data_IF_938811111015
#
_entry.id   IF_938811111015
#
_cell.length_a   1.000
_cell.length_b   1.000
_cell.length_c   1.000
_cell.angle_alpha   90.00
_cell.angle_beta   90.00
_cell.angle_gamma   90.00
#
_symmetry.space_group_name_H-M   'P 1'
#
loop_
_entity.id
_entity.type
_entity.pdbx_description
1 polymer ?
#
# COMPACT_ATOMS: atom_id res chain seq x y z
N UNK A 1 -12.21 13.86 6.72
CA UNK A 1 -12.36 13.47 5.67
C UNK A 1 -13.22 13.49 4.67
N UNK A 2 -13.11 13.74 3.35
CA UNK A 2 -13.94 14.46 2.38
C UNK A 2 -14.80 13.31 1.74
N UNK A 3 -16.05 13.28 1.97
CA UNK A 3 -17.25 12.02 1.41
C UNK A 3 -17.61 12.24 0.30
N UNK A 4 -17.23 13.97 -0.48
CA UNK A 4 -17.68 14.08 -1.78
C UNK A 4 -16.41 14.24 -2.63
N UNK A 5 -15.55 14.32 -3.86
CA UNK A 5 -14.89 14.64 -4.27
C UNK A 5 -14.72 16.10 -4.72
N UNK A 6 -13.27 16.27 -3.94
CA UNK A 6 -13.07 17.81 -3.73
C UNK A 6 -11.95 17.53 -5.43
N UNK A 7 -11.72 18.36 -6.37
CA UNK A 7 -11.47 18.45 -7.52
C UNK A 7 -9.83 19.44 -6.91
N UNK A 8 -8.75 18.46 -7.28
CA UNK A 8 -7.27 18.95 -6.94
C UNK A 8 -6.72 18.76 -8.27
N UNK A 9 -5.14 19.52 -8.21
CA UNK A 9 -4.48 19.48 -9.43
C UNK A 9 -2.85 18.79 -9.26
N UNK A 10 -3.27 17.99 -10.65
CA UNK A 10 -1.84 17.63 -10.28
C UNK A 10 -0.34 18.28 -10.27
N UNK A 11 0.50 18.60 -9.23
CA UNK A 11 1.41 19.63 -8.89
C UNK A 11 2.91 19.14 -9.65
N UNK A 12 2.69 17.86 -9.45
CA UNK A 12 3.90 17.32 -10.20
C UNK A 12 3.70 15.55 -10.25
N UNK A 13 4.70 15.25 -11.53
CA UNK A 13 4.22 13.81 -12.03
C UNK A 13 5.42 13.01 -11.96
N UNK A 14 5.99 11.98 -11.11
CA UNK A 14 7.75 11.85 -10.79
C UNK A 14 7.47 10.45 -11.36
N UNK A 15 8.41 10.31 -12.11
CA UNK A 15 8.57 8.44 -12.98
C UNK A 15 9.67 7.60 -12.11
N UNK A 16 8.61 6.82 -11.15
CA UNK A 16 9.19 5.80 -10.57
C UNK A 16 10.02 4.33 -11.32
N UNK A 17 9.22 4.10 -12.13
CA UNK A 17 10.13 2.96 -13.37
C UNK A 17 9.16 3.16 -14.14
N UNK A 18 9.58 2.36 -15.07
CA UNK A 18 8.84 2.37 -16.72
C UNK A 18 7.25 2.16 -16.64
N UNK A 19 6.90 1.60 -15.48
CA UNK A 19 5.14 0.95 -15.31
C UNK A 19 5.14 2.18 -13.89
N UNK A 20 5.52 2.65 -13.05
CA UNK A 20 5.12 3.21 -12.12
C UNK A 20 5.06 4.23 -12.41
N UNK A 21 4.45 5.58 -11.64
CA UNK A 21 4.48 7.12 -12.27
C UNK A 21 4.03 7.05 -10.69
N UNK A 22 4.22 8.40 -9.60
CA UNK A 22 3.20 8.85 -8.75
C UNK A 22 3.13 10.34 -9.14
N UNK A 23 1.69 10.46 -8.79
CA UNK A 23 1.12 11.73 -8.59
C UNK A 23 0.81 12.54 -7.59
N UNK A 24 1.76 13.78 -7.64
CA UNK A 24 1.80 14.65 -6.09
C UNK A 24 0.21 15.64 -6.26
N UNK A 25 -0.42 15.99 -5.71
CA UNK A 25 -1.45 17.42 -5.64
C UNK A 25 -1.09 17.90 -4.34
N UNK A 26 -1.40 19.33 -4.81
CA UNK A 26 -1.49 20.34 -3.71
C UNK A 26 -2.83 20.46 -2.60
N UNK A 27 -3.03 20.28 -1.34
CA UNK A 27 -3.98 19.92 -0.39
C UNK A 27 -4.41 21.73 -0.45
N UNK A 28 -3.67 22.74 -0.67
CA UNK A 28 -4.35 24.21 -0.53
C UNK A 28 -4.79 24.89 -1.68
N UNK A 29 -5.37 24.87 -1.77
CA UNK A 29 -6.16 25.98 -2.96
C UNK A 29 -7.02 27.63 -2.25
N UNK A 30 -6.31 28.32 -3.14
CA UNK A 30 -6.52 29.90 -2.51
C UNK A 30 -8.11 29.85 -1.90
N UNK A 31 -8.73 29.24 -2.85
CA UNK A 31 -10.00 29.05 -2.64
C UNK A 31 -10.97 28.52 -2.16
N UNK A 32 -10.45 27.41 -1.26
CA UNK A 32 -11.79 26.78 0.25
C UNK A 32 -10.96 27.07 1.35
N UNK A 33 -11.21 27.11 2.37
CA UNK A 33 -11.27 26.90 3.83
C UNK A 33 -10.87 25.86 3.61
N UNK A 34 -9.69 24.90 3.06
CA UNK A 34 -9.00 23.37 2.42
C UNK A 34 -8.46 22.82 4.18
N UNK A 35 -9.40 22.57 4.63
CA UNK A 35 -8.79 21.93 5.70
C UNK A 35 -7.33 21.20 4.97
N UNK A 36 -6.48 21.00 5.66
CA UNK A 36 -5.38 19.60 5.36
C UNK A 36 -6.01 18.86 5.60
N UNK A 37 -5.54 17.86 4.55
CA UNK A 37 -6.00 16.76 4.40
C UNK A 37 -5.14 15.36 5.64
N UNK A 38 -5.50 15.61 6.90
CA UNK A 38 -4.81 14.76 8.01
C UNK A 38 -4.87 13.34 7.86
N UNK A 39 -4.14 12.33 7.40
CA UNK A 39 -4.29 11.04 7.18
C UNK A 39 -2.80 10.39 7.91
N UNK A 40 -3.02 9.50 7.70
CA UNK A 40 -2.34 7.96 8.72
C UNK A 40 -1.78 6.94 7.76
N UNK A 41 -0.19 6.89 7.98
CA UNK A 41 0.49 5.46 7.57
C UNK A 41 -0.44 4.08 6.49
N UNK A 42 -0.71 3.83 6.34
CA UNK A 42 -1.68 2.73 5.65
C UNK A 42 -3.38 2.86 5.06
N UNK A 43 -3.81 4.41 4.98
CA UNK A 43 -4.37 4.58 4.56
C UNK A 43 -4.90 5.24 2.97
N UNK A 44 -6.06 4.99 2.08
CA UNK A 44 -5.48 5.43 0.72
C UNK A 44 -7.11 6.35 0.69
N UNK A 45 -6.86 6.80 -0.46
CA UNK A 45 -8.02 7.79 -0.98
C UNK A 45 -8.63 7.45 -2.24
N UNK A 46 -10.00 7.39 -2.88
CA UNK A 46 -10.46 7.02 -4.25
C UNK A 46 -9.90 8.61 -4.62
N UNK A 47 -9.29 8.50 -6.05
CA UNK A 47 -9.22 9.10 -6.92
C UNK A 47 -9.78 9.14 -8.21
N UNK A 48 -10.65 9.68 -8.85
CA UNK A 48 -11.47 9.80 -9.52
C UNK A 48 -11.41 10.74 -10.78
N UNK A 49 -11.76 10.16 -11.91
CA UNK A 49 -11.44 10.89 -13.28
C UNK A 49 -12.73 10.85 -13.91
N UNK A 50 -13.13 12.14 -14.34
CA UNK A 50 -14.64 12.63 -14.53
C UNK A 50 -14.65 12.38 -16.03
N UNK A 51 -15.73 11.15 -15.96
CA UNK A 51 -16.56 10.19 -17.34
C UNK A 51 -15.85 9.22 -17.46
N UNK A 52 -14.92 8.50 -16.58
CA UNK A 52 -13.66 7.28 -16.51
C UNK A 52 -14.63 6.50 -15.48
N UNK A 53 -13.90 6.69 -14.08
CA UNK A 53 -14.20 5.93 -12.89
C UNK A 53 -13.61 6.38 -12.18
N UNK A 54 -13.61 5.77 -10.92
CA UNK A 54 -12.84 6.09 -9.15
C UNK A 54 -12.40 4.96 -9.03
N UNK A 55 -11.03 4.90 -8.38
CA UNK A 55 -10.02 4.09 -8.13
C UNK A 55 -9.65 4.31 -6.98
N UNK A 56 -9.45 2.97 -5.89
CA UNK A 56 -8.44 3.58 -4.52
C UNK A 56 -6.48 3.67 -4.90
N UNK A 57 -6.25 4.40 -4.36
CA UNK A 57 -5.09 4.27 -3.84
C UNK A 57 -4.40 4.73 -2.88
N UNK A 58 -3.42 4.32 -2.21
CA UNK A 58 -2.56 4.16 -0.86
C UNK A 58 -1.85 5.63 -1.18
N UNK A 59 -1.78 6.66 -0.17
CA UNK A 59 -1.14 7.89 -0.04
C UNK A 59 0.27 7.16 0.21
N UNK A 60 1.00 7.59 -0.78
CA UNK A 60 2.74 6.93 -1.06
C UNK A 60 3.16 8.44 -0.78
N UNK A 61 2.83 9.28 -0.91
CA UNK A 61 3.86 10.88 -0.65
C UNK A 61 3.14 11.49 0.61
N UNK A 62 3.80 12.37 1.31
CA UNK A 62 2.97 13.64 2.04
C UNK A 62 4.01 14.66 2.90
N UNK A 63 3.24 15.43 2.58
CA UNK A 63 4.58 17.22 3.37
C UNK A 63 3.12 17.78 3.61
N UNK A 64 3.09 19.15 4.57
CA UNK A 64 2.68 19.82 4.88
C UNK A 64 1.28 20.17 4.08
N UNK A 65 1.28 20.62 3.12
CA UNK A 65 0.96 21.24 2.15
C UNK A 65 0.45 20.47 0.90
N UNK A 66 0.62 18.75 1.00
CA UNK A 66 0.54 18.14 -0.14
C UNK A 66 0.70 16.36 -0.05
N UNK A 67 0.34 16.13 -0.46
CA UNK A 67 -0.11 13.84 -0.64
C UNK A 67 0.40 13.85 -2.56
N UNK A 68 0.80 12.43 -2.29
CA UNK A 68 0.53 11.73 -3.41
C UNK A 68 0.26 10.49 -3.73
N UNK A 69 0.06 10.13 -4.77
CA UNK A 69 -0.25 8.18 -4.92
C UNK A 69 0.67 7.81 -5.63
N UNK A 70 0.75 6.59 -5.63
CA UNK A 70 2.04 6.13 -6.52
C UNK A 70 1.31 5.02 -7.22
N UNK A 71 1.14 5.12 -8.47
CA UNK A 71 0.06 4.02 -9.76
C UNK A 71 1.24 3.12 -10.54
N UNK A 72 1.01 1.95 -10.49
CA UNK A 72 1.09 1.32 -11.58
C UNK A 72 0.39 1.16 -12.94
N UNK A 73 0.87 0.63 -14.13
CA UNK A 73 0.45 0.85 -14.94
C UNK A 73 -0.45 -0.63 -15.08
N UNK A 74 -1.80 -0.60 -15.13
CA UNK A 74 -2.37 -1.91 -15.26
C UNK A 74 -3.60 -1.77 -15.81
N UNK A 75 -3.89 -1.09 -16.71
CA UNK A 75 -5.68 -1.31 -17.30
C UNK A 75 -6.18 0.47 -17.82
N UNK A 76 -7.40 0.04 -18.23
CA UNK A 76 -7.83 1.48 -18.82
C UNK A 76 -8.00 2.77 -17.74
N UNK A 77 -8.55 2.53 -16.31
CA UNK A 77 -7.95 3.50 -15.42
C UNK A 77 -6.81 4.36 -15.41
N UNK A 78 -5.23 3.69 -15.03
CA UNK A 78 -4.20 4.16 -14.66
C UNK A 78 -3.54 3.94 -15.93
N UNK A 79 -4.23 3.91 -17.21
CA UNK A 79 -3.27 4.19 -18.27
C UNK A 79 -3.94 5.89 -18.48
N UNK A 80 -5.14 5.93 -18.29
CA UNK A 80 -5.70 7.30 -18.54
C UNK A 80 -5.02 8.32 -17.42
N UNK A 81 -5.16 7.59 -16.03
CA UNK A 81 -4.19 8.69 -15.85
C UNK A 81 -2.61 8.83 -15.80
N UNK A 82 -1.74 7.80 -16.18
CA UNK A 82 -0.99 8.01 -16.80
C UNK A 82 -0.44 8.61 -18.09
N UNK A 83 -1.01 9.62 -18.73
CA UNK A 83 -1.37 10.13 -19.80
C UNK A 83 -1.70 11.75 -19.29
N UNK A 84 -2.11 11.76 -17.70
CA UNK A 84 -2.09 13.14 -17.24
C UNK A 84 -0.73 13.80 -16.89
N UNK A 85 -0.91 15.09 -17.00
CA UNK A 85 0.22 16.14 -17.24
C UNK A 85 -0.11 16.83 -15.74
N UNK A 86 0.99 17.55 -15.66
CA UNK A 86 0.75 18.69 -14.24
C UNK A 86 -0.10 19.45 -15.08
N UNK A 87 -0.71 20.24 -14.14
CA UNK A 87 -2.01 21.20 -14.35
C UNK A 87 -3.10 20.53 -14.34
N UNK A 88 -3.62 19.20 -14.34
CA UNK A 88 -5.10 18.69 -14.98
C UNK A 88 -5.03 18.10 -13.66
N UNK A 89 -6.95 17.88 -13.90
CA UNK A 89 -7.41 17.82 -12.64
C UNK A 89 -8.09 16.42 -12.32
N UNK A 90 -7.73 16.00 -10.87
CA UNK A 90 -8.83 15.15 -10.61
C UNK A 90 -9.65 15.18 -9.50
N UNK A 91 -10.73 14.53 -9.05
CA UNK A 91 -11.32 14.13 -7.96
C UNK A 91 -10.60 13.17 -6.79
N UNK A 92 -10.59 13.67 -5.67
CA UNK A 92 -10.10 12.87 -4.38
C UNK A 92 -11.34 12.84 -3.61
N UNK A 93 -11.70 11.85 -3.05
CA UNK A 93 -11.92 11.44 -1.76
C UNK A 93 -11.39 11.18 -0.70
N UNK A 94 -11.27 10.77 0.77
CA UNK A 94 -10.73 10.40 1.88
C UNK A 94 -10.20 11.75 2.71
N UNK A 95 -9.06 10.53 3.28
CA UNK A 95 -8.11 9.54 3.43
C UNK A 95 -9.72 8.17 4.03
N UNK A 96 -9.29 7.42 3.76
CA UNK A 96 -10.68 5.99 4.01
C UNK A 96 -9.59 4.93 4.70
N UNK A 97 -10.15 4.06 5.63
CA UNK A 97 -9.10 2.92 6.00
C UNK A 97 -8.92 3.29 7.59
N UNK A 98 -8.56 1.72 7.65
CA UNK A 98 -7.50 1.91 9.15
C UNK A 98 -6.34 1.87 8.67
N UNK A 99 -5.43 2.86 9.38
CA UNK A 99 -3.93 2.97 9.84
C UNK A 99 -3.25 2.17 10.15
N UNK A 100 -2.03 2.19 9.59
CA UNK A 100 -0.59 1.21 10.91
C UNK A 100 -1.08 2.04 12.21
N UNK A 101 -0.71 0.58 13.20
CA UNK A 101 -0.83 1.15 14.63
C UNK A 101 0.91 1.21 14.96
N UNK A 102 1.42 2.25 14.87
CA UNK A 102 2.63 2.15 15.04
C UNK A 102 2.61 2.36 16.92
N UNK A 103 2.13 2.34 17.98
CA UNK A 103 2.27 2.06 18.98
C UNK A 103 1.83 0.98 19.25
N UNK A 104 1.21 -0.37 19.25
CA UNK A 104 0.82 -1.62 19.30
C UNK A 104 2.13 -2.20 19.03
N UNK A 105 3.51 -1.67 18.77
CA UNK A 105 5.21 -2.79 19.16
C UNK A 105 5.28 -2.58 20.58
N UNK A 106 5.18 -3.50 21.25
CA UNK A 106 5.35 -3.92 22.54
C UNK A 106 6.34 -3.05 23.48
N UNK A 107 7.84 -2.17 22.58
CA UNK A 107 8.60 -1.08 22.89
C UNK A 107 8.17 0.28 22.16
N UNK A 108 7.39 0.81 22.06
CA UNK A 108 6.85 2.15 21.31
C UNK A 108 8.36 2.88 21.12
N UNK A 109 8.80 2.91 22.21
CA UNK A 109 10.39 3.73 22.48
C UNK A 109 11.54 2.72 22.05
N UNK A 110 11.86 3.06 20.80
CA UNK A 110 13.00 2.05 20.18
C UNK A 110 12.73 0.83 19.72
N UNK A 111 11.01 0.68 18.83
CA UNK A 111 10.70 -0.29 18.67
C UNK A 111 11.81 -0.35 16.76
N UNK A 112 12.45 -2.00 16.90
CA UNK A 112 12.93 -2.23 15.78
C UNK A 112 12.09 -2.87 14.60
N UNK A 113 11.66 -2.35 14.06
CA UNK A 113 11.06 -2.83 13.12
C UNK A 113 11.17 -2.96 11.26
N UNK A 114 11.10 -4.43 11.19
CA UNK A 114 11.46 -4.80 9.85
C UNK A 114 9.91 -4.23 9.01
N UNK A 115 10.49 -3.75 8.00
CA UNK A 115 9.32 -3.68 6.41
C UNK A 115 9.38 -4.33 5.33
N UNK A 116 8.01 -5.17 5.15
CA UNK A 116 8.83 -5.94 4.30
C UNK A 116 7.55 -5.90 3.14
N UNK A 117 7.83 -5.05 2.00
CA UNK A 117 7.11 -4.60 0.35
C UNK A 117 7.85 -5.79 -0.74
N UNK A 118 6.30 -5.76 -1.42
CA UNK A 118 6.39 -6.70 -2.40
C UNK A 118 5.57 -5.37 -3.82
N UNK A 119 6.88 -5.19 -4.64
CA UNK A 119 6.40 -4.49 -6.19
C UNK A 119 5.26 -3.41 -5.68
N UNK A 120 4.45 -2.82 -6.57
CA UNK A 120 3.51 -1.60 -6.15
C UNK A 120 3.11 -1.61 -4.63
N UNK A 121 3.18 -2.59 -3.69
CA UNK A 121 2.57 -2.55 -2.41
C UNK A 121 3.50 -1.82 -2.02
N UNK A 122 4.87 -1.46 -2.10
CA UNK A 122 5.91 -0.08 -1.38
C UNK A 122 5.13 1.02 -0.97
N UNK A 123 3.76 1.34 -1.96
CA UNK A 123 3.59 2.90 -1.77
C UNK A 123 2.40 2.98 -0.80
N UNK A 124 2.08 1.73 0.02
CA UNK A 124 1.31 1.55 0.96
C UNK A 124 2.30 1.78 2.18
N UNK A 125 3.19 1.53 2.23
CA UNK A 125 4.52 1.36 3.12
C UNK A 125 5.54 2.69 3.37
N UNK A 126 5.42 3.41 1.93
CA UNK A 126 6.23 4.47 2.31
C UNK A 126 6.32 5.77 3.02
N UNK A 127 5.18 5.92 3.43
CA UNK A 127 4.79 6.87 4.67
C UNK A 127 5.77 6.42 5.76
N UNK A 128 4.79 5.60 6.26
CA UNK A 128 5.17 4.38 7.28
C UNK A 128 7.02 4.80 7.59
N UNK A 129 7.48 4.28 6.35
CA UNK A 129 9.03 4.19 6.64
C UNK A 129 9.73 5.09 6.89
N UNK A 130 9.07 6.40 6.53
CA UNK A 130 9.99 7.66 6.90
C UNK A 130 9.34 8.09 7.97
N UNK A 131 8.34 7.54 8.92
CA UNK A 131 8.17 7.95 10.02
C UNK A 131 8.68 6.73 11.41
N UNK A 132 9.34 5.75 11.00
CA UNK A 132 10.32 4.22 11.63
C UNK A 132 11.24 5.12 12.08
N UNK A 133 11.60 5.48 13.38
CA UNK A 133 12.96 6.04 13.56
C UNK A 133 14.14 4.68 13.20
N UNK A 134 13.66 3.63 13.76
CA UNK A 134 14.68 2.11 13.62
C UNK A 134 13.94 0.95 12.56
N UNK A 135 14.36 1.27 11.65
CA UNK A 135 13.90 0.17 10.54
C UNK A 135 14.29 -0.47 9.77
N UNK A 136 14.42 -2.09 9.62
CA UNK A 136 15.32 -2.52 8.47
C UNK A 136 13.88 -2.93 7.75
N UNK A 137 14.14 -2.01 6.50
CA UNK A 137 13.32 -1.67 5.18
C UNK A 137 14.09 -3.32 4.27
N UNK A 138 13.13 -4.60 3.68
CA UNK A 138 13.10 -5.02 2.31
C UNK A 138 12.08 -4.74 1.52
N UNK A 139 12.66 -4.46 -0.12
CA UNK A 139 12.16 -4.69 -1.12
C UNK A 139 12.14 -5.68 -2.02
N UNK A 140 11.15 -6.74 -2.47
CA UNK A 140 10.88 -7.33 -3.28
C UNK A 140 10.50 -6.67 -4.63
N UNK A 141 11.32 -7.32 -5.76
CA UNK A 141 10.26 -7.07 -7.31
C UNK A 141 10.51 -8.56 -7.80
N UNK A 142 10.02 -8.50 -9.43
CA UNK A 142 10.50 -9.08 -9.80
C UNK A 142 11.94 -9.36 -10.88
N UNK A 143 12.28 -7.64 -11.22
CA UNK A 143 13.09 -7.36 -11.81
C UNK A 143 13.68 -6.07 -11.09
N UNK A 144 14.80 -5.65 -11.34
CA UNK A 144 15.28 -4.07 -11.28
C UNK A 144 14.80 -3.23 -11.44
N UNK A 145 13.71 -3.52 -12.47
CA UNK A 145 12.97 -2.03 -13.42
C UNK A 145 11.60 -1.76 -12.00
N UNK A 146 10.81 -2.51 -11.94
CA UNK A 146 9.82 -2.75 -11.01
C UNK A 146 10.17 -2.50 -9.29
N UNK A 147 11.25 -1.99 -9.00
CA UNK A 147 11.97 -1.68 -7.59
C UNK A 147 11.30 -0.16 -7.42
N UNK A 148 11.02 0.43 -6.42
CA UNK A 148 10.45 1.51 -5.96
C UNK A 148 11.30 2.74 -5.38
N UNK A 149 11.28 3.58 -5.56
CA UNK A 149 11.88 4.46 -4.67
C UNK A 149 13.29 4.68 -3.83
N UNK A 150 13.73 4.30 -5.07
CA UNK A 150 15.42 4.04 -4.78
C UNK A 150 16.23 4.98 -4.56
N UNK A 151 16.01 6.12 -4.81
CA UNK A 151 16.38 7.85 -4.85
C UNK A 151 15.82 8.41 -3.63
N UNK A 152 14.45 7.98 -2.85
CA UNK A 152 13.82 8.35 -1.88
C UNK A 152 14.07 7.80 -0.19
N UNK A 153 14.08 6.54 -0.46
CA UNK A 153 13.65 5.31 0.64
C UNK A 153 15.50 4.68 0.55
N UNK A 154 16.42 5.62 1.35
CA UNK A 154 17.55 4.97 1.50
C UNK A 154 17.82 3.48 2.33
N UNK A 155 19.05 2.88 2.03
CA UNK A 155 19.36 1.73 2.93
C UNK A 155 18.50 0.85 2.60
N UNK A 156 17.88 0.48 1.65
CA UNK A 156 16.93 -0.84 1.33
C UNK A 156 17.54 -1.86 1.35
N UNK A 157 17.42 -2.86 2.03
CA UNK A 157 17.85 -4.57 1.32
C UNK A 157 16.99 -4.63 -0.17
N UNK A 158 17.10 -4.50 -1.34
CA UNK A 158 16.85 -4.97 -2.69
C UNK A 158 17.03 -6.97 -2.84
N UNK A 159 15.65 -7.41 -3.24
CA UNK A 159 15.74 -8.53 -4.25
C UNK A 159 15.20 -8.57 -5.54
N UNK A 160 15.44 -9.38 -6.13
CA UNK A 160 14.49 -9.55 -7.18
C UNK A 160 14.64 -11.11 -7.60
N UNK A 161 13.36 -11.62 -8.57
CA UNK A 161 13.26 -12.77 -8.74
C UNK A 161 14.42 -13.17 -9.71
N UNK A 162 14.59 -12.31 -10.54
CA UNK A 162 15.42 -12.32 -11.67
C UNK A 162 16.73 -12.59 -11.53
N UNK A 163 17.26 -11.83 -10.29
CA UNK A 163 18.60 -11.40 -9.80
C UNK A 163 19.07 -10.05 -10.48
N UNK A 164 18.78 -9.58 -11.12
CA UNK A 164 18.70 -8.15 -11.55
C UNK A 164 19.43 -6.73 -11.14
N UNK A 165 19.01 -7.22 -9.40
CA UNK A 165 19.22 -6.22 -8.65
C UNK A 165 19.57 -7.03 -7.27
N UNK A 166 20.01 -6.53 -6.25
CA UNK A 166 20.27 -6.99 -4.84
C UNK A 166 20.83 -8.69 -4.97
N UNK A 167 19.82 -9.25 -3.87
CA UNK A 167 19.61 -10.72 -3.99
C UNK A 167 18.64 -10.88 -4.42
N UNK A 168 18.86 -12.37 -4.92
CA UNK A 168 18.38 -13.08 -5.80
C UNK A 168 17.47 -13.92 -5.39
N UNK A 169 15.91 -13.30 -4.97
CA UNK A 169 15.06 -14.42 -4.84
C UNK A 169 13.53 -13.37 -4.08
N UNK A 170 13.26 -13.67 -2.88
CA UNK A 170 12.14 -13.11 -2.26
C UNK A 170 12.72 -12.53 -1.31
N UNK A 171 11.90 -11.09 -1.25
CA UNK A 171 11.86 -10.45 0.48
C UNK A 171 11.50 -11.38 1.90
N UNK A 172 11.14 -12.71 2.03
CA UNK A 172 10.71 -13.34 2.84
C UNK A 172 12.21 -14.62 2.93
N UNK A 173 12.59 -14.92 2.06
CA UNK A 173 13.96 -15.76 1.94
C UNK A 173 14.65 -15.00 2.91
N UNK A 174 15.02 -13.71 2.86
CA UNK A 174 15.75 -12.58 3.72
C UNK A 174 15.16 -12.60 5.64
N UNK A 175 14.31 -12.86 5.69
CA UNK A 175 13.36 -12.93 6.91
C UNK A 175 14.42 -13.02 8.02
N UNK A 176 15.03 -14.70 8.17
CA UNK A 176 15.91 -15.34 9.20
C UNK A 176 16.73 -14.84 9.50
N UNK A 177 17.46 -14.55 8.65
CA UNK A 177 19.03 -13.72 8.30
C UNK A 177 19.09 -12.66 9.25
N UNK A 178 17.79 -12.14 8.67
CA UNK A 178 17.79 -10.64 9.41
C UNK A 178 17.55 -10.67 10.76
N UNK A 179 16.27 -11.20 10.90
CA UNK A 179 15.80 -11.63 12.48
C UNK A 179 17.22 -11.63 13.18
N UNK A 180 17.75 -13.01 12.82
CA UNK A 180 19.33 -13.54 13.18
C UNK A 180 20.39 -12.20 13.99
N UNK A 181 20.45 -11.10 12.96
CA UNK A 181 20.95 -10.03 13.42
C UNK A 181 20.60 -8.81 13.88
N UNK A 182 19.14 -8.69 13.67
CA UNK A 182 18.63 -7.56 14.25
C UNK A 182 17.43 -7.66 15.25
N UNK A 183 16.86 -8.71 15.51
CA UNK A 183 16.03 -9.41 16.43
C UNK A 183 15.12 -7.90 16.39
N UNK A 184 14.22 -7.94 15.24
CA UNK A 184 12.85 -6.50 15.26
C UNK A 184 11.59 -7.23 16.04
N UNK A 185 10.66 -6.38 16.45
CA UNK A 185 10.02 -6.62 17.43
C UNK A 185 8.54 -6.28 16.78
N UNK A 186 8.34 -5.52 15.85
CA UNK A 186 7.69 -5.81 14.65
C UNK A 186 7.51 -5.89 13.40
N UNK A 187 6.94 -6.45 12.26
CA UNK A 187 6.79 -6.67 10.86
C UNK A 187 5.82 -6.14 10.18
N UNK A 188 5.99 -5.44 9.44
CA UNK A 188 5.20 -4.39 8.61
C UNK A 188 5.02 -4.87 7.25
N UNK A 189 3.63 -5.23 6.44
CA UNK A 189 3.96 -5.86 5.24
C UNK A 189 2.90 -5.49 4.29
N UNK A 190 3.34 -5.25 2.81
CA UNK A 190 2.37 -4.73 1.75
C UNK A 190 2.69 -5.48 0.63
N UNK A 191 2.06 -6.52 -0.34
CA UNK A 191 2.45 -6.60 -1.62
C UNK A 191 1.65 -7.64 -2.11
N UNK A 192 2.54 -8.83 -2.60
CA UNK A 192 1.71 -10.04 -2.92
C UNK A 192 1.23 -10.64 -1.67
N UNK A 193 -0.06 -11.67 -1.66
CA UNK A 193 -0.68 -12.32 -0.68
C UNK A 193 0.17 -13.12 -0.18
N UNK A 194 0.71 -14.34 -1.14
CA UNK A 194 1.34 -15.25 -1.03
C UNK A 194 2.88 -14.84 -0.04
N UNK A 195 3.33 -13.37 -0.19
CA UNK A 195 4.19 -13.00 -0.08
C UNK A 195 4.14 -12.87 1.72
N UNK A 196 2.64 -12.18 2.06
CA UNK A 196 2.11 -11.41 3.04
C UNK A 196 1.81 -12.80 3.80
N UNK A 197 1.16 -13.88 3.49
CA UNK A 197 1.30 -15.44 4.10
C UNK A 197 2.15 -16.02 4.66
N UNK A 198 3.58 -16.07 4.21
CA UNK A 198 5.04 -16.25 4.84
C UNK A 198 5.75 -15.47 5.51
N UNK A 199 4.97 -14.20 5.39
CA UNK A 199 5.62 -13.22 6.55
C UNK A 199 4.67 -13.48 7.60
N UNK A 200 3.78 -13.85 7.65
CA UNK A 200 2.77 -14.43 8.49
C UNK A 200 3.13 -15.39 9.20
N UNK A 201 3.33 -16.59 8.66
CA UNK A 201 3.46 -17.61 8.96
C UNK A 201 5.19 -17.40 9.96
N UNK A 202 6.25 -16.88 9.30
CA UNK A 202 7.56 -16.38 10.46
C UNK A 202 6.97 -15.65 11.64
N UNK A 203 6.10 -14.49 11.67
CA UNK A 203 6.19 -13.53 12.81
C UNK A 203 5.13 -14.26 13.49
N UNK A 204 4.10 -15.31 13.38
CA UNK A 204 3.77 -16.34 14.27
C UNK A 204 4.61 -17.96 14.61
N UNK A 205 5.97 -17.93 13.78
CA UNK A 205 6.67 -19.16 14.88
C UNK A 205 8.02 -18.15 15.29
N UNK A 206 8.15 -16.89 15.42
CA UNK A 206 8.96 -16.43 16.16
C UNK A 206 8.46 -15.20 17.53
N UNK A 207 7.14 -15.56 17.58
CA UNK A 207 6.13 -14.40 18.25
C UNK A 207 6.07 -13.07 18.10
N UNK A 208 6.39 -12.32 16.76
CA UNK A 208 6.53 -11.20 16.72
C UNK A 208 4.91 -10.28 16.44
N UNK A 209 5.17 -9.53 16.53
CA UNK A 209 3.96 -8.55 16.48
C UNK A 209 3.77 -8.20 14.70
N UNK A 210 2.55 -8.50 13.91
CA UNK A 210 2.70 -8.29 12.51
C UNK A 210 1.29 -7.26 12.11
N UNK A 211 1.23 -6.61 10.56
CA UNK A 211 0.50 -6.04 10.32
C UNK A 211 0.94 -6.08 9.05
N UNK A 212 0.00 -5.85 8.19
CA UNK A 212 -0.41 -6.13 6.86
C UNK A 212 -1.71 -5.08 6.11
N UNK A 213 -1.07 -4.72 5.19
CA UNK A 213 -2.10 -3.98 4.46
C UNK A 213 -2.45 -5.00 3.06
N UNK A 214 -3.83 -5.37 3.30
CA UNK A 214 -4.74 -5.70 2.41
C UNK A 214 -5.18 -5.65 1.08
N UNK A 215 -4.76 -5.55 -0.56
CA UNK A 215 -4.93 -5.08 -1.14
C UNK A 215 -6.76 -6.32 -2.26
N UNK A 216 -7.89 -5.12 -2.12
CA UNK A 216 -9.10 -5.90 -2.59
C UNK A 216 -9.37 -4.71 -3.21
N UNK A 217 -10.45 -4.95 -4.03
CA UNK A 217 -11.30 -4.55 -5.22
C UNK A 217 -12.42 -3.26 -3.87
N UNK A 218 -11.92 -1.83 -4.20
CA UNK A 218 -12.69 -1.35 -3.33
C UNK A 218 -12.92 -0.49 -3.64
N UNK A 219 -14.98 -0.23 -4.16
CA UNK A 219 -15.92 0.40 -4.46
C UNK A 219 -16.05 1.46 -3.99
N UNK A 220 -17.06 1.64 -3.07
CA UNK A 220 -17.63 2.83 -2.16
C UNK A 220 -16.93 3.72 -1.21
N UNK A 221 -15.43 2.53 -0.71
CA UNK A 221 -14.68 3.16 0.25
C UNK A 221 -15.36 3.74 1.76
N UNK A 222 -17.05 3.03 1.73
CA UNK A 222 -17.75 3.74 3.00
C UNK A 222 -18.76 2.54 3.74
N UNK A 223 -18.18 1.60 3.49
CA UNK A 223 -18.55 0.48 3.71
C UNK A 223 -20.13 -0.66 3.51
N UNK A 224 -20.38 0.03 2.86
CA UNK A 224 -22.14 -0.12 2.51
C UNK A 224 -22.20 -0.97 1.42
N UNK A 225 -21.16 -1.10 -0.03
CA UNK A 225 -21.92 -2.30 -1.06
C UNK A 225 -21.03 -3.56 -0.75
N UNK A 226 -20.26 -3.63 0.14
CA UNK A 226 -19.98 -5.04 0.54
C UNK A 226 -18.58 -5.84 -0.33
N UNK A 227 -18.27 -5.16 -0.94
CA UNK A 227 -17.09 -4.95 -2.62
C UNK A 227 -15.45 -5.71 -2.26
N UNK A 228 -15.48 -5.38 -1.23
CA UNK A 228 -14.16 -5.16 -0.08
C UNK A 228 -14.07 -6.42 0.81
N UNK A 229 -14.53 -6.92 0.71
CA UNK A 229 -14.77 -8.01 2.15
C UNK A 229 -14.27 -8.51 1.70
N UNK A 230 -13.31 -9.56 3.36
CA UNK A 230 -12.51 -10.60 2.94
C UNK A 230 -13.17 -11.56 4.26
N UNK A 231 -13.65 -12.11 4.62
CA UNK A 231 -14.48 -13.16 5.37
C UNK A 231 -15.85 -12.28 6.13
N UNK A 232 -16.31 -11.39 5.77
CA UNK A 232 -17.20 -10.31 6.53
C UNK A 232 -16.48 -9.40 6.90
N UNK A 233 -15.28 -9.09 6.87
CA UNK A 233 -14.65 -7.77 7.62
C UNK A 233 -14.86 -7.14 5.80
N UNK A 234 -15.11 -5.80 6.15
CA UNK A 234 -15.16 -4.54 4.56
C UNK A 234 -13.48 -3.71 5.32
N UNK A 235 -13.16 -4.13 3.97
CA UNK A 235 -11.52 -3.48 4.38
C UNK A 235 -11.30 -1.99 4.34
N UNK A 236 -12.20 -1.52 3.40
CA UNK A 236 -12.30 -0.25 2.90
C UNK A 236 -13.03 0.38 4.23
N UNK A 237 -13.09 0.17 5.89
CA UNK A 237 -13.47 0.77 7.26
C UNK A 237 -12.43 0.08 7.98
N UNK A 238 -12.63 -1.46 7.93
CA UNK A 238 -12.00 -2.37 9.09
C UNK A 238 -10.87 -2.56 8.60
N UNK A 239 -10.26 -2.53 7.35
CA UNK A 239 -9.16 -2.33 7.24
C UNK A 239 -8.00 -0.93 6.55
N UNK A 240 -7.46 -0.72 5.41
CA UNK A 240 -7.04 -2.26 4.89
C UNK A 240 -5.72 -2.91 5.79
N UNK A 241 -5.38 -1.90 6.63
CA UNK A 241 -4.20 -2.45 7.22
C UNK A 241 -4.74 -4.11 8.55
N UNK A 242 -4.24 -4.61 8.96
CA UNK A 242 -4.81 -5.67 9.37
C UNK A 242 -3.58 -6.11 10.31
N UNK A 243 -3.91 -6.54 11.73
CA UNK A 243 -2.53 -7.64 12.68
C UNK A 243 -2.66 -8.62 12.18
N UNK A 244 -1.52 -9.47 12.62
CA UNK A 244 -1.93 -11.00 12.44
C UNK A 244 -2.64 -11.62 12.80
N UNK A 245 -3.04 -11.61 14.23
CA UNK A 245 -3.77 -12.82 14.50
C UNK A 245 -5.43 -12.11 14.31
N UNK A 246 -5.76 -11.05 13.76
CA UNK A 246 -7.19 -10.60 12.82
C UNK A 246 -6.80 -11.76 11.55
N UNK A 247 -5.41 -11.76 10.85
CA UNK A 247 -5.39 -11.86 9.60
C UNK A 247 -5.68 -13.88 9.92
N UNK A 248 -4.72 -14.39 10.89
CA UNK A 248 -4.95 -15.67 11.00
C UNK A 248 -6.30 -16.00 11.19
N UNK A 249 -7.57 -15.58 11.46
CA UNK A 249 -9.01 -16.09 11.38
C UNK A 249 -9.26 -15.83 10.12
N UNK A 250 -8.84 -14.85 9.03
CA UNK A 250 -9.62 -14.88 7.55
C UNK A 250 -8.98 -16.07 6.69
N UNK A 251 -10.62 -16.78 6.62
CA UNK A 251 -10.39 -18.15 5.30
C UNK A 251 -9.77 -17.67 4.09
N UNK A 252 -10.04 -16.58 3.77
CA UNK A 252 -9.80 -15.57 2.89
C UNK A 252 -8.71 -15.06 2.11
N UNK A 253 -7.60 -14.85 3.49
CA UNK A 253 -6.59 -14.34 3.24
C UNK A 253 -5.30 -15.19 2.58
N UNK A 254 -4.95 -14.96 1.48
CA UNK A 254 -4.23 -15.64 0.74
C UNK A 254 -5.01 -17.17 -0.25
N UNK A 255 -5.75 -17.15 -0.04
CA UNK A 255 -6.87 -18.06 -0.93
C UNK A 255 -7.75 -17.27 -1.68
N UNK A 256 -8.72 -16.24 -1.49
CA UNK A 256 -9.90 -15.85 -2.20
C UNK A 256 -9.99 -14.67 -1.82
N UNK A 257 -11.06 -13.73 -2.92
CA UNK A 257 -11.44 -12.58 -3.10
C UNK A 257 -12.19 -12.32 -4.31
N UNK A 258 -13.03 -10.99 -3.97
CA UNK A 258 -14.05 -10.72 -4.90
C UNK A 258 -13.42 -9.70 -6.29
N UNK A 259 -13.90 -10.21 -7.40
CA UNK A 259 -14.21 -9.91 -8.41
C UNK A 259 -14.70 -8.59 -8.27
N UNK A 260 -14.94 -7.62 -9.65
CA UNK A 260 -16.02 -5.99 -9.66
C UNK A 260 -17.37 -6.24 -9.74
N UNK A 261 -17.53 -7.46 -10.24
CA UNK A 261 -18.96 -8.41 -10.05
C UNK A 261 -19.44 -8.70 -8.92
N UNK A 262 -18.68 -9.26 -7.58
CA UNK A 262 -19.17 -9.21 -6.41
C UNK A 262 -18.71 -11.20 -6.40
N UNK A 263 -18.11 -11.86 -7.44
CA UNK A 263 -18.11 -13.06 -7.58
C UNK A 263 -16.69 -13.50 -6.60
N UNK A 264 -16.82 -14.16 -5.44
CA UNK A 264 -15.48 -15.30 -4.89
C UNK A 264 -14.76 -15.94 -5.65
N UNK A 265 -13.60 -15.48 -5.84
CA UNK A 265 -12.58 -16.27 -6.89
C UNK A 265 -12.04 -17.18 -5.85
N UNK A 266 -10.59 -17.55 -6.73
CA UNK A 266 -9.41 -17.76 -6.02
C UNK A 266 -8.47 -16.46 -6.29
N UNK A 267 -7.47 -16.24 -5.42
CA UNK A 267 -6.15 -15.07 -5.45
C UNK A 267 -5.65 -15.67 -6.89
N UNK A 268 -5.66 -16.55 -7.64
CA UNK A 268 -4.93 -16.73 -8.70
C UNK A 268 -5.64 -16.49 -9.87
N UNK A 269 -7.08 -16.67 -10.09
CA UNK A 269 -7.94 -15.46 -10.61
C UNK A 269 -7.99 -14.82 -10.83
N UNK A 270 -8.12 -13.53 -9.12
CA UNK A 270 -8.40 -12.64 -8.74
C UNK A 270 -7.10 -11.65 -9.48
N UNK A 271 -5.90 -12.10 -9.53
CA UNK A 271 -4.98 -11.66 -10.01
C UNK A 271 -4.72 -11.47 -11.67
N UNK A 272 -4.60 -12.85 -11.94
CA UNK A 272 -5.23 -12.20 -13.37
C UNK A 272 -5.79 -11.59 -13.99
N UNK A 273 -6.75 -11.37 -13.46
CA UNK A 273 -8.80 -11.01 -14.28
C UNK A 273 -7.87 -9.16 -13.48
N UNK A 274 -7.26 -9.13 -12.58
CA UNK A 274 -6.84 -7.81 -12.55
C UNK A 274 -5.76 -6.79 -13.74
N UNK A 275 -5.01 -7.48 -14.23
CA UNK A 275 -4.49 -7.02 -15.90
C UNK A 275 -5.37 -6.85 -17.27
#
# INVERSE_FOLDING_TARGET
MLLEPVMMKIEEVILESSLVRSFIFKTCSERSESKSLEYQPGQFIMLWIPRLDEKPFSISYHGKDFFGVTVALKGRFTQRLHEMKVGEWAGIRGPFGRAFNLGACPEPQGCRACVVGGGVGMASLAVLIERLENSVVVQGARTASELLYRNRLKYMLLCTEDGSAGTNGVPTDLLEDLYRHYRFDAIYTCGPEAMMVRVLEFAREYNIYMQASLERYIKCAVGVCGQCCCNGLRLCVEGPVLDGGTLEKLEDFGRYARLGNGCRVTIGTYLGKKT
#
